data_IF_931535860977
#
_entry.id   IF_931535860977
#
_cell.length_a   1.000
_cell.length_b   1.000
_cell.length_c   1.000
_cell.angle_alpha   90.00
_cell.angle_beta   90.00
_cell.angle_gamma   90.00
#
_symmetry.space_group_name_H-M   'P 1'
#
loop_
_entity.id
_entity.type
_entity.pdbx_description
1 polymer ?
#
# COMPACT_ATOMS: atom_id res chain seq x y z
N UNK A 1 -16.57 2.73 30.17
CA UNK A 1 -16.96 3.96 29.61
C UNK A 1 -16.53 4.48 28.47
N UNK A 2 -17.31 4.35 27.36
CA UNK A 2 -16.82 4.83 26.24
C UNK A 2 -17.35 6.49 25.81
N UNK A 3 -15.90 6.98 25.60
CA UNK A 3 -16.16 8.73 25.49
C UNK A 3 -17.28 9.09 24.14
N UNK A 4 -17.74 10.14 24.60
CA UNK A 4 -18.87 10.77 23.00
C UNK A 4 -18.41 10.46 22.14
N UNK A 5 -17.04 10.95 21.91
CA UNK A 5 -15.90 10.91 20.68
C UNK A 5 -15.72 9.59 19.87
N UNK A 6 -15.51 8.95 20.92
CA UNK A 6 -15.71 7.33 20.73
C UNK A 6 -17.20 6.74 20.02
N UNK A 7 -18.14 7.14 20.78
CA UNK A 7 -19.59 7.04 20.57
C UNK A 7 -19.85 7.76 18.75
N UNK A 8 -19.52 8.52 19.22
CA UNK A 8 -19.24 9.60 17.46
C UNK A 8 -18.74 8.55 16.17
N UNK A 9 -17.78 8.19 16.80
CA UNK A 9 -16.88 7.73 15.74
C UNK A 9 -17.51 6.03 15.32
N UNK A 10 -17.75 5.50 16.26
CA UNK A 10 -18.95 4.14 15.73
C UNK A 10 -19.60 4.35 15.12
N UNK A 11 -20.94 5.41 14.94
CA UNK A 11 -21.81 5.73 14.51
C UNK A 11 -21.45 6.50 12.77
N UNK A 12 -20.09 7.04 12.90
CA UNK A 12 -19.40 7.31 11.31
C UNK A 12 -18.95 6.29 10.54
N UNK A 13 -18.31 4.97 11.55
CA UNK A 13 -17.92 3.85 10.71
C UNK A 13 -19.04 2.95 10.24
N UNK A 14 -20.34 3.14 11.53
CA UNK A 14 -21.44 2.38 10.84
C UNK A 14 -22.30 2.97 9.20
N UNK A 15 -21.82 4.45 9.18
CA UNK A 15 -22.18 5.24 8.23
C UNK A 15 -21.56 4.82 6.94
N UNK A 16 -20.32 4.70 6.65
CA UNK A 16 -19.41 4.14 6.17
C UNK A 16 -20.04 3.03 5.27
N UNK A 17 -19.92 1.86 6.13
CA UNK A 17 -20.55 0.59 6.37
C UNK A 17 -22.17 0.46 5.30
N UNK A 18 -22.81 1.40 5.60
CA UNK A 18 -23.55 1.84 4.92
C UNK A 18 -23.77 2.42 3.63
N UNK A 19 -23.24 2.94 3.33
CA UNK A 19 -22.54 3.88 2.05
C UNK A 19 -23.27 5.07 2.18
N UNK A 20 -23.12 5.79 3.41
CA UNK A 20 -23.51 7.38 4.13
C UNK A 20 -22.37 7.95 4.22
N UNK A 21 -21.34 8.13 3.10
CA UNK A 21 -20.24 8.84 3.06
C UNK A 21 -20.77 9.92 3.21
N UNK A 22 -21.41 11.01 3.28
CA UNK A 22 -21.79 12.48 3.84
C UNK A 22 -21.95 12.51 5.30
N UNK A 23 -22.65 11.59 5.48
CA UNK A 23 -22.98 11.65 7.19
C UNK A 23 -21.95 11.14 8.32
N UNK A 24 -21.32 10.16 7.49
CA UNK A 24 -19.72 9.77 8.18
C UNK A 24 -18.91 10.92 7.87
N UNK A 25 -18.73 11.12 7.22
CA UNK A 25 -17.72 12.90 6.75
C UNK A 25 -17.89 13.36 7.85
N UNK A 26 -19.05 14.32 8.10
CA UNK A 26 -19.68 14.93 8.87
C UNK A 26 -19.05 15.01 10.26
N UNK A 27 -19.80 13.28 11.06
CA UNK A 27 -19.42 12.77 12.06
C UNK A 27 -17.80 13.22 12.56
N UNK A 28 -17.12 12.14 11.28
CA UNK A 28 -15.56 12.66 11.52
C UNK A 28 -15.29 13.81 11.62
N UNK A 29 -15.50 14.91 10.98
CA UNK A 29 -15.53 16.62 11.06
C UNK A 29 -15.70 16.83 12.40
N UNK A 30 -16.86 16.80 12.99
CA UNK A 30 -17.29 16.76 14.29
C UNK A 30 -16.05 16.34 15.25
N UNK A 31 -15.47 14.91 15.34
CA UNK A 31 -14.45 14.33 15.72
C UNK A 31 -13.46 15.58 15.96
N UNK A 32 -12.75 15.80 14.51
CA UNK A 32 -11.66 16.45 14.64
C UNK A 32 -11.45 17.97 14.84
N UNK A 33 -13.22 18.39 14.71
CA UNK A 33 -13.09 19.82 15.77
C UNK A 33 -12.95 19.65 17.44
N UNK A 34 -13.48 18.30 18.08
CA UNK A 34 -13.25 18.15 19.33
C UNK A 34 -11.62 17.80 19.74
N UNK A 35 -11.36 16.83 19.10
CA UNK A 35 -10.05 16.68 19.35
C UNK A 35 -9.36 16.81 17.76
N UNK A 36 -8.52 17.82 17.77
CA UNK A 36 -7.86 17.67 16.52
C UNK A 36 -6.54 16.73 15.88
N UNK A 37 -6.32 15.86 16.91
CA UNK A 37 -5.39 14.70 16.77
C UNK A 37 -5.96 13.49 16.48
N UNK A 38 -7.10 13.42 16.71
CA UNK A 38 -7.75 11.90 16.79
C UNK A 38 -7.46 11.28 15.51
N UNK A 39 -6.31 10.50 15.54
CA UNK A 39 -6.39 9.25 14.14
C UNK A 39 -7.02 9.04 13.51
N UNK A 40 -7.51 7.55 14.28
CA UNK A 40 -8.93 7.28 13.42
C UNK A 40 -9.71 7.95 12.61
N UNK A 41 -10.17 9.05 12.86
CA UNK A 41 -11.39 10.26 12.60
C UNK A 41 -10.34 10.62 11.18
N UNK A 42 -8.93 11.02 11.47
CA UNK A 42 -8.59 11.25 10.23
C UNK A 42 -8.08 10.17 9.05
N UNK A 43 -7.69 9.69 9.57
CA UNK A 43 -7.49 8.53 8.60
C UNK A 43 -8.96 8.04 7.90
N UNK A 44 -10.00 7.65 8.20
CA UNK A 44 -11.66 7.83 7.47
C UNK A 44 -11.94 8.62 6.99
N UNK A 45 -11.28 10.12 7.31
CA UNK A 45 -11.82 11.15 6.58
C UNK A 45 -10.48 10.86 4.96
N UNK A 46 -9.45 10.45 5.62
CA UNK A 46 -8.49 10.28 4.10
C UNK A 46 -8.92 9.23 3.12
N UNK A 47 -9.57 7.73 3.84
CA UNK A 47 -10.18 6.83 2.93
C UNK A 47 -11.19 7.79 2.26
N UNK A 48 -12.07 8.61 2.73
CA UNK A 48 -13.50 8.96 2.23
C UNK A 48 -13.05 9.79 0.78
N UNK A 49 -11.79 11.01 1.26
CA UNK A 49 -11.43 11.79 0.33
C UNK A 49 -10.77 11.42 -1.11
N UNK A 50 -10.24 9.45 -0.41
CA UNK A 50 -9.38 9.14 -1.41
C UNK A 50 -10.51 8.36 -2.53
N UNK A 51 -11.70 8.15 -1.87
CA UNK A 51 -12.74 6.67 -2.13
C UNK A 51 -13.65 7.16 -2.56
N UNK A 52 -14.60 8.44 -2.23
CA UNK A 52 -15.49 9.02 -2.48
C UNK A 52 -15.61 10.55 -3.15
N UNK A 53 -14.64 11.22 -2.99
CA UNK A 53 -14.17 12.68 -3.26
C UNK A 53 -13.37 12.36 -4.28
N UNK A 54 -12.63 11.85 -4.88
CA UNK A 54 -11.21 12.10 -5.54
C UNK A 54 -10.76 12.81 -5.24
N UNK A 55 -10.66 13.34 -3.73
CA UNK A 55 -9.38 14.53 -3.60
C UNK A 55 -8.52 13.82 -2.85
N UNK A 56 -7.07 13.47 -4.13
CA UNK A 56 -5.78 12.36 -3.03
C UNK A 56 -5.20 13.57 -2.36
N UNK A 57 -4.81 15.22 -3.08
CA UNK A 57 -4.08 16.32 -2.21
C UNK A 57 -4.67 15.82 -0.38
N UNK A 58 -5.84 16.02 -0.39
CA UNK A 58 -6.50 16.25 1.13
C UNK A 58 -6.45 14.57 1.40
N UNK A 59 -6.56 13.56 0.88
CA UNK A 59 -5.97 11.95 1.05
C UNK A 59 -5.07 12.08 2.05
N UNK A 60 -4.03 12.42 0.94
CA UNK A 60 -2.29 12.24 1.77
C UNK A 60 -2.08 13.20 2.82
N UNK A 61 -2.56 14.22 2.93
CA UNK A 61 -2.27 15.20 4.29
C UNK A 61 -3.52 14.41 5.24
N UNK A 62 -4.40 14.03 5.61
CA UNK A 62 -5.04 13.14 6.23
C UNK A 62 -4.43 12.22 7.17
N UNK A 63 -4.09 11.24 5.71
CA UNK A 63 -3.27 10.25 6.79
C UNK A 63 -2.07 10.57 7.09
N UNK A 64 -1.11 11.40 6.61
CA UNK A 64 0.49 11.87 7.31
C UNK A 64 0.03 12.46 8.65
N UNK A 65 -1.67 13.10 9.04
CA UNK A 65 -1.89 13.90 9.74
C UNK A 65 -1.92 12.48 10.54
N UNK A 66 -2.63 11.42 10.44
CA UNK A 66 -3.08 10.68 11.14
C UNK A 66 -2.00 9.56 12.08
N UNK A 67 -0.71 9.34 11.06
CA UNK A 67 0.67 9.12 10.89
C UNK A 67 1.18 9.56 12.15
N UNK A 68 0.87 11.17 12.33
CA UNK A 68 1.44 11.92 12.93
C UNK A 68 0.75 12.35 14.72
N UNK A 69 -0.05 11.89 14.72
CA UNK A 69 -1.20 11.85 15.95
C UNK A 69 -0.90 10.46 16.41
N UNK A 70 -0.93 9.79 15.75
CA UNK A 70 -0.53 8.27 16.65
C UNK A 70 0.23 7.35 15.34
N UNK A 71 1.66 7.25 15.77
CA UNK A 71 2.80 6.81 14.64
C UNK A 71 2.38 5.36 15.03
N UNK A 72 1.61 4.38 16.25
CA UNK A 72 1.57 3.37 16.05
C UNK A 72 0.31 2.63 15.53
N UNK A 73 -0.39 3.67 15.25
CA UNK A 73 -2.18 3.35 14.26
C UNK A 73 -1.79 3.00 12.86
N UNK A 74 -1.76 1.84 12.45
CA UNK A 74 -1.22 0.62 11.34
C UNK A 74 -1.87 1.49 10.09
N UNK A 75 -3.46 1.53 10.25
CA UNK A 75 -3.67 1.74 9.15
C UNK A 75 -3.86 3.48 8.23
N UNK A 76 -3.29 4.19 8.36
CA UNK A 76 -3.03 5.13 7.87
C UNK A 76 -1.78 4.65 6.69
N UNK A 77 -0.66 4.23 7.23
CA UNK A 77 0.52 3.45 6.71
C UNK A 77 0.35 2.60 5.45
N UNK A 78 -0.97 2.33 5.44
CA UNK A 78 -1.45 0.90 4.29
C UNK A 78 -2.42 2.12 3.36
N UNK A 79 -3.59 2.90 3.81
CA UNK A 79 -4.13 3.78 2.95
C UNK A 79 -3.04 4.69 2.21
N UNK A 80 -2.26 5.01 2.75
CA UNK A 80 -0.73 6.08 1.98
C UNK A 80 -0.52 5.19 1.16
N UNK A 81 -0.14 4.17 1.62
CA UNK A 81 0.99 3.10 0.12
C UNK A 81 -0.21 3.05 -0.84
N UNK A 82 -1.32 2.19 -0.64
CA UNK A 82 -2.64 2.42 -1.43
C UNK A 82 -2.29 3.23 -2.43
N UNK A 83 -2.66 4.84 -1.59
CA UNK A 83 -2.93 6.27 -2.73
C UNK A 83 -1.95 6.63 -3.35
N UNK A 84 -0.30 6.16 -3.01
CA UNK A 84 0.89 6.28 -3.84
C UNK A 84 1.19 4.90 -4.94
N UNK A 85 -0.19 3.99 -4.63
CA UNK A 85 0.13 2.96 -5.91
C UNK A 85 -1.27 3.72 -6.93
N UNK A 86 -2.20 4.38 -6.71
CA UNK A 86 -3.09 4.43 -7.06
C UNK A 86 -2.51 5.37 -8.16
N UNK A 87 -1.93 6.44 -7.64
CA UNK A 87 -1.52 7.73 -8.40
C UNK A 87 0.00 7.23 -9.00
N UNK A 88 0.34 6.21 -9.02
CA UNK A 88 1.97 5.65 -9.48
C UNK A 88 2.93 6.37 -9.21
N UNK A 89 2.41 6.95 -8.24
CA UNK A 89 4.19 8.18 -7.21
C UNK A 89 4.74 7.08 -7.22
N UNK A 90 5.87 6.18 -7.47
CA UNK A 90 6.43 4.88 -6.85
C UNK A 90 7.59 5.67 -5.89
N UNK A 91 8.03 6.85 -6.48
CA UNK A 91 9.40 7.41 -5.34
C UNK A 91 8.68 7.45 -4.36
N UNK A 92 7.50 8.30 -4.01
CA UNK A 92 6.83 8.83 -2.46
C UNK A 92 6.42 7.24 -2.25
N UNK A 93 6.07 6.62 -3.10
CA UNK A 93 5.94 5.01 -1.98
C UNK A 93 7.05 4.36 -1.97
N UNK A 94 8.37 4.01 -2.31
CA UNK A 94 9.44 3.66 -1.59
C UNK A 94 9.94 4.36 -0.54
N UNK A 95 10.02 5.56 -0.49
CA UNK A 95 10.05 6.52 0.89
C UNK A 95 9.35 6.27 2.39
N UNK A 96 7.90 5.96 1.34
CA UNK A 96 7.43 5.51 2.59
C UNK A 96 7.29 4.17 3.05
N UNK A 97 7.62 3.90 2.33
CA UNK A 97 7.59 1.79 2.64
C UNK A 97 9.23 1.77 3.48
N UNK A 98 9.79 3.15 3.15
CA UNK A 98 11.05 2.93 4.18
C UNK A 98 10.97 2.96 5.32
N UNK A 99 10.23 4.01 6.00
CA UNK A 99 8.98 4.39 7.22
C UNK A 99 8.46 3.51 8.04
N UNK A 100 7.82 2.74 7.16
CA UNK A 100 7.09 1.77 7.53
C UNK A 100 8.14 0.34 8.12
N UNK A 101 9.09 0.33 7.57
CA UNK A 101 9.91 -0.67 8.04
C UNK A 101 10.09 -0.25 9.55
N UNK A 102 10.43 0.36 10.02
CA UNK A 102 10.62 0.97 11.14
C UNK A 102 9.40 0.99 12.33
N UNK A 103 8.49 1.18 12.18
CA UNK A 103 6.84 0.89 13.00
C UNK A 103 6.69 -0.73 13.06
N UNK A 104 6.32 -0.68 15.02
CA UNK A 104 6.07 -1.67 14.98
C UNK A 104 5.04 -2.21 14.84
N UNK A 105 3.75 -1.70 14.60
CA UNK A 105 2.66 -2.13 14.61
C UNK A 105 2.23 -2.31 13.28
N UNK A 106 3.70 -1.89 12.16
CA UNK A 106 3.13 -2.34 10.86
C UNK A 106 3.71 -3.93 10.02
N UNK A 107 3.61 -4.44 10.05
CA UNK A 107 3.09 -6.19 9.06
C UNK A 107 4.61 -5.70 8.04
N UNK A 108 5.93 -6.28 8.59
CA UNK A 108 6.94 -6.47 7.98
C UNK A 108 7.25 -7.44 7.01
N UNK A 109 6.13 -8.49 6.38
CA UNK A 109 5.73 -8.75 5.19
C UNK A 109 5.16 -8.45 4.31
N UNK A 110 4.27 -7.73 4.91
CA UNK A 110 3.24 -6.56 3.89
C UNK A 110 4.13 -5.45 3.35
N UNK A 111 5.27 -5.09 4.10
CA UNK A 111 6.15 -4.09 3.61
C UNK A 111 7.27 -4.50 2.76
N UNK A 112 7.53 -5.46 2.61
CA UNK A 112 8.26 -6.77 1.84
C UNK A 112 7.66 -6.45 0.50
N UNK A 113 6.27 -6.91 0.91
CA UNK A 113 5.18 -7.75 -0.07
C UNK A 113 5.28 -6.41 -1.37
N UNK A 114 4.79 -5.21 -0.55
CA UNK A 114 4.51 -3.73 -1.35
C UNK A 114 5.80 -3.45 -2.31
N UNK A 115 7.12 -3.72 -1.76
CA UNK A 115 8.69 -3.83 -2.37
C UNK A 115 8.67 -4.62 -3.43
N UNK A 116 7.95 -5.88 -3.44
CA UNK A 116 7.95 -6.84 -4.57
C UNK A 116 7.15 -6.36 -5.39
N UNK A 117 6.21 -5.89 -5.29
CA UNK A 117 5.12 -5.33 -6.31
C UNK A 117 5.53 -4.05 -6.98
N UNK A 118 6.19 -3.21 -6.45
CA UNK A 118 6.93 -1.62 -7.17
C UNK A 118 8.16 -2.54 -7.74
N UNK A 119 8.56 -3.11 -7.34
CA UNK A 119 9.85 -4.09 -8.53
C UNK A 119 9.44 -4.28 -9.64
N UNK A 120 8.16 -5.12 -9.64
CA UNK A 120 7.46 -6.06 -10.79
C UNK A 120 7.02 -5.26 -11.46
N UNK A 121 5.74 -4.04 -11.10
CA UNK A 121 5.84 -2.83 -11.56
C UNK A 121 6.71 -2.04 -12.59
N UNK A 122 7.83 -1.79 -12.30
CA UNK A 122 9.09 -1.50 -12.94
C UNK A 122 10.12 -2.38 -13.37
N UNK A 123 9.24 -3.33 -14.06
CA UNK A 123 10.04 -4.60 -14.64
C UNK A 123 11.54 -5.60 -13.97
N UNK A 124 11.99 -4.86 -12.91
CA UNK A 124 13.20 -5.51 -11.73
C UNK A 124 12.67 -6.47 -11.36
N UNK A 125 12.48 -7.81 -11.87
CA UNK A 125 11.78 -9.52 -11.68
C UNK A 125 12.84 -10.12 -10.53
N UNK A 126 13.94 -9.30 -10.69
CA UNK A 126 15.08 -10.66 -9.78
C UNK A 126 14.53 -9.71 -8.44
N UNK A 127 14.76 -8.24 -8.29
CA UNK A 127 14.30 -7.38 -7.05
C UNK A 127 13.14 -8.10 -6.45
N UNK A 128 11.94 -8.03 -7.24
CA UNK A 128 10.33 -8.40 -7.02
C UNK A 128 11.03 -9.86 -6.50
N UNK A 129 11.55 -11.04 -6.61
CA UNK A 129 11.25 -11.91 -6.24
C UNK A 129 12.00 -11.89 -4.81
N UNK A 130 13.16 -11.57 -4.87
CA UNK A 130 14.00 -11.47 -3.71
C UNK A 130 13.25 -10.91 -2.30
N UNK A 131 12.22 -9.55 -2.59
CA UNK A 131 11.29 -8.94 -1.85
C UNK A 131 10.58 -9.75 -1.43
N UNK A 132 9.99 -10.57 -2.42
CA UNK A 132 8.58 -11.80 -1.89
C UNK A 132 8.78 -12.81 -0.96
N UNK A 133 10.73 -13.35 -1.52
CA UNK A 133 11.13 -14.22 -0.54
C UNK A 133 11.11 -13.68 0.91
N UNK A 134 11.73 -12.08 1.15
CA UNK A 134 11.36 -11.79 1.88
C UNK A 134 9.77 -11.81 2.97
N UNK A 135 9.00 -11.31 2.24
CA UNK A 135 7.67 -11.03 2.63
C UNK A 135 7.22 -12.90 3.49
N UNK A 136 7.82 -13.76 2.52
CA UNK A 136 7.46 -15.46 2.75
C UNK A 136 8.15 -15.35 4.20
N UNK A 137 8.96 -15.03 4.47
CA UNK A 137 10.20 -15.23 5.33
C UNK A 137 9.38 -14.48 6.75
N UNK A 138 8.48 -13.53 6.74
CA UNK A 138 8.28 -12.67 8.12
C UNK A 138 7.46 -12.54 8.22
N UNK A 139 5.92 -13.86 7.01
CA UNK A 139 4.36 -14.17 6.81
C UNK A 139 4.07 -15.21 8.43
N UNK A 140 3.10 -15.14 8.94
CA UNK A 140 2.71 -15.92 9.71
C UNK A 140 1.35 -16.68 9.02
N UNK A 141 0.78 -15.80 8.30
CA UNK A 141 -0.48 -16.57 7.55
C UNK A 141 0.00 -17.83 6.22
N UNK A 142 -0.63 -18.38 5.81
CA UNK A 142 -0.25 -19.81 5.29
C UNK A 142 -0.99 -19.17 3.66
N UNK A 143 -2.05 -18.49 4.02
CA UNK A 143 -2.71 -17.85 2.87
C UNK A 143 -2.03 -16.60 2.12
N UNK A 144 -1.65 -15.72 3.18
CA UNK A 144 -0.75 -14.87 2.53
C UNK A 144 0.78 -15.30 1.66
N UNK A 145 1.51 -16.27 2.52
CA UNK A 145 2.69 -16.95 1.93
C UNK A 145 2.76 -17.61 0.41
N UNK A 146 0.75 -18.18 0.08
CA UNK A 146 0.37 -19.04 -0.90
C UNK A 146 0.18 -17.46 -1.63
N UNK A 147 -0.16 -16.84 -1.38
CA UNK A 147 -0.18 -15.40 -2.71
C UNK A 147 1.44 -15.07 -2.83
N UNK A 148 1.89 -14.58 -2.15
CA UNK A 148 3.70 -14.36 -2.06
C UNK A 148 4.10 -15.11 -3.08
N UNK A 149 4.11 -16.66 -3.07
CA UNK A 149 4.82 -17.65 -4.00
C UNK A 149 4.15 -17.51 -5.88
N UNK A 150 3.03 -17.08 -5.42
CA UNK A 150 1.93 -17.37 -6.62
C UNK A 150 2.26 -15.71 -7.49
N UNK A 151 3.03 -14.71 -6.74
CA UNK A 151 3.78 -13.34 -7.18
C UNK A 151 5.26 -13.83 -7.63
N UNK A 152 5.75 -14.24 -6.91
CA UNK A 152 6.89 -14.99 -7.32
C UNK A 152 7.19 -15.71 -8.21
N UNK A 153 6.44 -16.51 -8.42
CA UNK A 153 6.71 -17.51 -9.67
C UNK A 153 6.14 -17.15 -10.56
N UNK A 154 5.16 -16.00 -11.45
CA UNK A 154 4.87 -15.12 -12.03
C UNK A 154 6.02 -13.75 -12.35
N UNK A 155 6.55 -13.16 -11.29
CA UNK A 155 8.12 -12.65 -12.06
C UNK A 155 9.20 -13.84 -12.36
N UNK A 156 8.95 -15.11 -11.98
CA UNK A 156 10.18 -15.91 -12.86
C UNK A 156 9.43 -16.03 -14.23
N UNK A 157 8.46 -16.77 -14.17
CA UNK A 157 8.17 -16.33 -15.67
C UNK A 157 8.51 -15.67 -16.85
N UNK A 158 8.13 -14.53 -16.07
CA UNK A 158 8.78 -13.28 -16.66
C UNK A 158 10.31 -13.40 -17.31
N UNK A 159 10.85 -13.49 -16.15
CA UNK A 159 12.24 -13.31 -16.40
C UNK A 159 12.61 -14.47 -17.45
N UNK A 160 12.21 -15.58 -17.29
CA UNK A 160 12.50 -16.88 -18.73
C UNK A 160 12.03 -16.76 -19.82
N UNK A 161 11.17 -15.72 -20.25
CA UNK A 161 10.85 -14.95 -21.20
C UNK A 161 11.39 -14.24 -21.64
N UNK A 162 12.13 -13.11 -21.10
CA UNK A 162 13.56 -12.12 -21.36
C UNK A 162 14.21 -12.68 -21.47
N UNK A 163 14.94 -13.99 -20.58
CA UNK A 163 16.13 -14.30 -21.30
C UNK A 163 15.69 -15.26 -22.53
N UNK A 164 14.96 -15.78 -23.11
CA UNK A 164 14.64 -16.54 -24.31
C UNK A 164 14.70 -15.20 -25.79
N UNK A 165 13.75 -14.30 -25.01
CA UNK A 165 13.69 -13.11 -26.10
C UNK A 165 15.55 -12.35 -26.18
N UNK A 166 16.11 -12.48 -25.38
CA UNK A 166 17.76 -12.04 -25.69
C UNK A 166 18.53 -13.02 -26.32
N UNK A 167 18.23 -13.89 -26.14
CA UNK A 167 19.06 -15.29 -26.68
C UNK A 167 19.15 -15.33 -28.49
N UNK A 168 17.56 -15.55 -28.56
CA UNK A 168 16.52 -15.50 -29.74
C UNK A 168 17.91 -13.96 -30.51
N UNK A 169 17.53 -12.27 -30.02
CA UNK A 169 18.42 -11.84 -30.42
C UNK A 169 20.11 -11.58 -30.73
N UNK A 170 20.18 -12.31 -29.84
CA UNK A 170 21.90 -12.71 -29.89
C UNK A 170 22.21 -13.92 -31.18
N UNK A 171 21.15 -14.51 -31.42
CA UNK A 171 21.51 -15.65 -32.42
C UNK A 171 21.47 -15.36 -34.28
N UNK A 172 20.43 -14.05 -34.21
CA UNK A 172 20.04 -13.63 -35.45
C UNK A 172 21.32 -12.54 -35.78
N UNK A 173 21.53 -11.74 -34.77
CA UNK A 173 23.19 -11.14 -35.02
C UNK A 173 24.05 -11.81 -35.65
N UNK A 174 24.87 -13.21 -35.68
CA UNK A 174 25.80 -13.99 -35.54
C UNK A 174 25.45 -14.92 -37.05
N UNK A 175 24.36 -14.53 -37.75
CA UNK A 175 24.12 -15.49 -39.02
C UNK A 175 24.49 -13.87 -40.46
N UNK A 176 25.15 -13.30 -39.90
CA UNK A 176 25.27 -11.68 -41.05
C UNK A 176 26.67 -11.54 -41.04
N UNK A 177 27.12 -12.06 -40.20
CA UNK A 177 28.77 -12.04 -40.67
C UNK A 177 29.61 -12.73 -41.91
N UNK A 178 28.45 -13.53 -42.57
CA UNK A 178 29.73 -14.16 -43.50
C UNK A 178 29.11 -13.91 -45.03
N UNK A 179 29.32 -12.71 -45.24
CA UNK A 179 28.93 -12.83 -47.03
C UNK A 179 29.76 -11.68 -47.40
#
# INVERSE_FOLDING_TARGET
MTTKVEEIYLEAEADIRNSNYHDAFQKHESIIYEEPDFAPAHNSIGWLYKTQFDNYEKAERHFLTAMSSDPLYPHPYFHLASLYIDLERINDLRKHLEKCMNIVTVDKAWVHYRYGMVAEMQGYYEEAIKNYQKAILHSFSNEKIKDYQLDMERCRTKLDIIELMKAEKAGDGTASADK
#
